data_IF_256608871343
#
_entry.id   IF_256608871343
#
_cell.length_a   1.000
_cell.length_b   1.000
_cell.length_c   1.000
_cell.angle_alpha   90.00
_cell.angle_beta   90.00
_cell.angle_gamma   90.00
#
_symmetry.space_group_name_H-M   'P 1'
#
loop_
_entity.id
_entity.type
_entity.pdbx_description
1 polymer ?
#
# COMPACT_ATOMS: atom_id res chain seq x y z
N UNK A 1 -9.38 -8.74 -6.86
CA UNK A 1 -9.03 -7.94 -6.72
C UNK A 1 -7.53 -8.09 -7.02
N UNK A 2 -6.36 -8.25 -7.90
CA UNK A 2 -5.39 -8.64 -7.71
C UNK A 2 -4.52 -7.00 -7.76
N UNK A 3 -4.02 -6.40 -7.37
CA UNK A 3 -3.53 -4.92 -6.40
C UNK A 3 -2.24 -5.12 -7.28
N UNK A 4 -1.97 -4.59 -7.87
CA UNK A 4 -0.48 -4.72 -8.97
C UNK A 4 0.76 -3.89 -8.25
N UNK A 5 1.61 -4.82 -7.64
CA UNK A 5 2.58 -4.15 -6.78
C UNK A 5 3.61 -3.34 -7.48
N UNK A 6 2.98 -3.15 -8.97
CA UNK A 6 3.69 -2.08 -9.15
C UNK A 6 3.11 -0.56 -9.43
N UNK A 7 1.93 -0.84 -8.77
CA UNK A 7 1.21 0.65 -8.38
C UNK A 7 1.61 1.77 -7.63
N UNK A 8 2.06 3.17 -8.18
CA UNK A 8 2.22 3.68 -7.48
C UNK A 8 2.32 3.88 -5.87
N UNK A 9 1.13 3.90 -5.28
CA UNK A 9 0.81 3.98 -4.19
C UNK A 9 1.50 2.77 -3.03
N UNK A 10 1.38 1.96 -3.87
CA UNK A 10 2.27 0.24 -3.20
C UNK A 10 3.66 0.58 -3.07
N UNK A 11 3.96 0.96 -4.32
CA UNK A 11 5.48 1.12 -4.60
C UNK A 11 5.96 2.29 -3.35
N UNK A 12 5.31 3.22 -3.14
CA UNK A 12 5.63 4.55 -1.87
C UNK A 12 5.44 3.81 -0.55
N UNK A 13 4.41 3.28 -0.49
CA UNK A 13 4.48 2.70 0.83
C UNK A 13 5.46 1.28 1.30
N UNK A 14 5.88 0.54 0.07
CA UNK A 14 7.08 -0.18 -0.01
C UNK A 14 8.39 0.49 0.40
N UNK A 15 8.66 1.40 -0.38
CA UNK A 15 10.15 2.35 -0.16
C UNK A 15 9.58 2.69 1.46
N UNK A 16 8.51 3.38 1.98
CA UNK A 16 8.56 3.96 3.05
C UNK A 16 8.70 2.71 4.28
N UNK A 17 8.24 1.69 4.07
CA UNK A 17 9.02 0.46 5.24
C UNK A 17 10.51 0.15 4.96
N UNK A 18 11.12 0.52 3.44
CA UNK A 18 12.54 0.03 3.69
C UNK A 18 13.35 1.49 4.54
N UNK A 19 13.25 2.38 3.94
CA UNK A 19 13.48 4.04 4.80
C UNK A 19 13.22 3.18 5.66
N UNK A 20 12.26 3.05 6.93
CA UNK A 20 12.33 3.03 8.17
C UNK A 20 13.09 1.95 8.89
N UNK A 21 12.98 0.57 8.16
CA UNK A 21 13.95 -0.87 8.50
C UNK A 21 15.23 -0.13 8.18
N UNK A 22 16.17 0.38 7.14
CA UNK A 22 17.06 0.66 6.86
C UNK A 22 17.50 1.38 8.15
N UNK A 23 16.49 2.97 8.22
CA UNK A 23 16.92 3.80 9.89
C UNK A 23 17.30 2.88 10.88
N UNK A 24 16.17 1.99 11.24
CA UNK A 24 16.23 0.95 12.63
C UNK A 24 17.54 0.54 12.66
N UNK A 25 17.30 -0.43 11.55
CA UNK A 25 18.86 -1.69 11.39
C UNK A 25 20.26 -0.72 11.91
N UNK A 26 20.25 0.16 11.30
CA UNK A 26 21.49 1.10 11.51
C UNK A 26 22.14 1.78 12.35
N UNK A 27 20.89 2.14 13.26
CA UNK A 27 20.69 3.07 14.43
C UNK A 27 21.84 3.39 14.61
N UNK A 28 22.88 2.44 15.27
CA UNK A 28 24.00 2.41 16.16
C UNK A 28 25.36 3.11 15.66
N UNK A 29 25.24 2.97 14.57
CA UNK A 29 26.60 3.15 13.38
C UNK A 29 26.99 4.49 13.46
N UNK A 30 25.96 5.38 13.72
CA UNK A 30 26.30 6.86 14.09
C UNK A 30 27.25 7.08 15.04
N UNK A 31 27.13 6.22 16.50
CA UNK A 31 27.93 6.49 17.46
C UNK A 31 28.99 5.84 17.62
N UNK A 32 29.30 4.63 16.71
CA UNK A 32 30.58 4.00 16.54
C UNK A 32 31.59 4.96 15.35
N UNK A 33 30.75 4.93 14.53
CA UNK A 33 31.52 6.03 13.96
C UNK A 33 32.13 7.48 14.28
N UNK A 34 31.60 8.33 15.32
CA UNK A 34 32.08 9.15 15.95
C UNK A 34 32.71 8.64 17.44
N UNK A 35 33.50 7.54 17.95
CA UNK A 35 34.14 7.16 18.43
C UNK A 35 35.48 6.65 17.31
N UNK A 36 35.37 7.02 16.53
CA UNK A 36 36.72 6.96 15.07
C UNK A 36 36.52 5.26 14.57
N UNK A 37 35.69 4.97 14.61
CA UNK A 37 35.74 3.26 13.54
C UNK A 37 35.43 3.67 12.38
N UNK A 38 36.93 3.45 11.34
CA UNK A 38 36.92 3.69 10.12
C UNK A 38 35.61 2.63 9.44
N UNK A 39 35.78 1.50 9.43
CA UNK A 39 34.80 0.85 8.83
C UNK A 39 33.51 1.17 9.46
N UNK A 40 32.90 1.61 10.69
CA UNK A 40 31.67 2.22 10.57
C UNK A 40 30.97 3.16 9.84
N UNK A 41 31.94 4.25 10.06
CA UNK A 41 31.86 5.45 9.41
C UNK A 41 31.89 4.65 7.92
N UNK A 42 32.61 4.34 7.00
CA UNK A 42 32.02 3.98 5.85
C UNK A 42 30.77 3.03 5.50
N UNK A 43 30.45 2.32 6.60
CA UNK A 43 29.12 1.89 6.36
C UNK A 43 27.77 3.21 6.40
N UNK A 44 27.96 3.58 7.48
CA UNK A 44 27.40 4.83 8.11
C UNK A 44 27.24 5.88 6.07
N UNK A 45 28.12 5.94 5.69
CA UNK A 45 27.75 6.94 4.48
C UNK A 45 27.48 6.42 3.59
N UNK A 46 27.86 4.80 3.13
CA UNK A 46 26.76 3.66 2.37
C UNK A 46 24.65 4.01 2.47
N UNK A 47 24.79 3.61 4.31
CA UNK A 47 23.42 3.69 4.67
C UNK A 47 22.94 5.02 4.32
N UNK A 48 23.48 6.19 4.82
CA UNK A 48 23.27 7.55 4.06
C UNK A 48 22.70 7.74 3.03
N UNK A 49 23.45 7.36 1.80
CA UNK A 49 23.27 7.32 0.73
C UNK A 49 22.13 6.70 0.05
N UNK A 50 22.11 5.08 0.51
CA UNK A 50 21.09 4.64 0.60
C UNK A 50 19.59 5.36 0.85
N UNK A 51 19.52 5.87 2.33
CA UNK A 51 18.63 6.46 2.45
C UNK A 51 18.12 7.81 1.49
N UNK A 52 19.50 8.32 0.88
CA UNK A 52 19.62 9.53 -0.14
C UNK A 52 18.62 9.13 -1.25
N UNK A 53 18.83 7.87 -1.85
CA UNK A 53 18.04 7.27 -3.23
C UNK A 53 16.65 6.92 -2.94
N UNK A 54 16.70 6.51 -1.72
CA UNK A 54 15.22 5.89 -1.20
C UNK A 54 14.43 7.11 -1.84
N UNK A 55 14.77 8.54 -0.63
CA UNK A 55 14.20 9.66 -0.56
C UNK A 55 13.65 9.88 -1.61
N UNK A 56 14.74 10.21 -2.57
CA UNK A 56 14.51 10.75 -3.94
C UNK A 56 13.35 9.64 -4.63
N UNK A 57 13.19 8.56 -4.88
CA UNK A 57 12.20 7.55 -5.34
C UNK A 57 11.10 7.78 -4.66
N UNK A 58 11.12 8.07 -3.31
CA UNK A 58 9.94 8.20 -2.77
C UNK A 58 9.29 10.08 -2.73
N UNK A 59 9.82 11.05 -3.58
CA UNK A 59 9.69 12.05 -4.05
C UNK A 59 9.18 11.82 -4.91
N UNK A 60 9.59 11.04 -5.94
CA UNK A 60 9.30 10.67 -7.29
C UNK A 60 7.68 10.61 -7.29
N UNK A 61 7.94 9.23 -6.37
CA UNK A 61 6.48 8.54 -6.30
C UNK A 61 5.53 9.47 -5.92
N UNK A 62 5.21 10.23 -4.92
CA UNK A 62 4.76 10.98 -4.22
C UNK A 62 4.13 12.72 -5.35
N UNK A 63 5.47 12.75 -6.15
CA UNK A 63 5.03 13.65 -7.45
C UNK A 63 4.05 13.31 -8.51
N UNK A 64 4.00 11.85 -8.28
CA UNK A 64 2.90 10.99 -9.22
C UNK A 64 1.61 10.59 -9.09
N UNK A 65 1.84 10.64 -7.57
CA UNK A 65 0.53 10.38 -6.69
C UNK A 65 -1.10 10.98 -7.05
N UNK A 66 -0.72 12.59 -6.96
CA UNK A 66 -2.11 13.30 -7.49
C UNK A 66 -2.31 12.59 -8.95
N UNK A 67 -1.71 12.44 -10.03
CA UNK A 67 -2.14 12.26 -10.98
C UNK A 67 -3.12 11.04 -11.33
N UNK A 68 -1.91 9.74 -10.43
CA UNK A 68 -2.31 8.54 -10.37
C UNK A 68 -3.98 8.40 -9.84
N UNK A 69 -4.35 9.31 -8.66
CA UNK A 69 -5.46 9.20 -8.00
C UNK A 69 -6.35 9.94 -8.35
N UNK A 70 -6.35 10.62 -9.60
CA UNK A 70 -7.17 11.65 -10.33
C UNK A 70 -7.93 10.56 -11.59
N UNK A 71 -7.38 9.45 -11.64
CA UNK A 71 -7.69 8.25 -12.87
C UNK A 71 -8.45 7.30 -12.06
N UNK A 72 -8.60 6.88 -10.85
CA UNK A 72 -9.07 5.98 -9.84
C UNK A 72 -10.58 6.36 -10.48
N UNK A 73 -11.67 5.48 -10.83
CA UNK A 73 -12.68 6.05 -11.01
C UNK A 73 -13.58 5.68 -9.48
N UNK A 74 -15.15 5.96 -9.70
CA UNK A 74 -15.26 5.94 -8.18
C UNK A 74 -15.65 4.78 -7.99
N UNK A 75 -16.11 4.25 -6.18
CA UNK A 75 -15.95 3.16 -5.82
C UNK A 75 -17.25 2.27 -6.42
N UNK A 76 -18.48 3.43 -6.34
CA UNK A 76 -19.54 2.79 -7.18
C UNK A 76 -18.97 2.07 -8.62
N UNK A 77 -18.45 2.92 -9.30
CA UNK A 77 -18.25 2.12 -10.61
C UNK A 77 -17.37 1.11 -10.49
N UNK A 78 -16.14 1.20 -9.44
CA UNK A 78 -15.46 -0.50 -9.58
C UNK A 78 -16.18 -1.38 -9.10
N UNK A 79 -17.37 -1.09 -7.89
CA UNK A 79 -17.99 -2.14 -7.35
C UNK A 79 -19.29 -2.62 -8.48
N UNK A 80 -19.15 -1.62 -9.54
CA UNK A 80 -20.81 -1.98 -10.29
C UNK A 80 -21.86 -1.88 -9.50
N UNK A 81 -22.03 -0.89 -8.55
CA UNK A 81 -23.41 -1.10 -7.21
C UNK A 81 -23.45 0.42 -7.07
N UNK A 82 -24.78 1.17 -7.05
CA UNK A 82 -25.25 2.09 -6.61
C UNK A 82 -24.91 2.14 -5.06
N UNK A 83 -24.53 3.55 -4.79
CA UNK A 83 -23.64 4.32 -2.99
C UNK A 83 -24.81 3.88 -2.53
N UNK A 84 -26.24 3.86 -2.29
CA UNK A 84 -27.20 3.42 -1.42
C UNK A 84 -26.65 2.01 -1.20
N UNK A 85 -26.55 0.73 -1.81
CA UNK A 85 -26.38 -0.67 -1.61
C UNK A 85 -24.88 -0.26 -0.46
N UNK A 86 -24.03 0.63 -1.19
CA UNK A 86 -22.30 0.29 -0.75
C UNK A 86 -22.80 0.75 0.86
N UNK A 87 -23.30 1.77 1.28
CA UNK A 87 -24.09 2.70 2.81
C UNK A 87 -24.84 1.81 2.87
N UNK A 88 -25.21 1.09 2.66
CA UNK A 88 -26.48 -0.40 3.27
C UNK A 88 -25.56 -1.57 3.99
N UNK A 89 -24.52 -1.50 2.39
CA UNK A 89 -23.51 -3.09 3.15
C UNK A 89 -22.65 -2.70 4.24
N UNK A 90 -22.19 -1.29 4.15
CA UNK A 90 -21.47 -0.87 5.03
C UNK A 90 -21.77 -0.77 6.46
N UNK A 91 -23.19 -0.01 6.81
CA UNK A 91 -24.27 0.18 8.10
C UNK A 91 -24.60 -1.21 8.43
N UNK A 92 -24.56 -2.33 7.37
CA UNK A 92 -25.30 -3.63 8.13
C UNK A 92 -24.15 -4.52 8.04
N UNK A 93 -23.10 -4.69 7.96
CA UNK A 93 -22.82 -5.79 7.69
C UNK A 93 -20.99 -5.24 8.36
N UNK A 94 -20.36 -5.61 8.96
CA UNK A 94 -18.99 -6.46 9.63
C UNK A 94 -18.78 -7.35 8.63
N UNK A 95 -17.73 -7.77 8.53
CA UNK A 95 -16.70 -8.53 7.57
C UNK A 95 -17.63 -9.96 7.47
N UNK A 96 -18.41 -10.07 6.31
CA UNK A 96 -18.72 -11.62 5.57
C UNK A 96 -18.94 -11.47 4.29
N UNK A 97 -17.68 -11.72 3.69
CA UNK A 97 -17.60 -11.49 2.37
C UNK A 97 -17.75 -13.04 1.74
N UNK A 98 -18.91 -13.72 1.42
CA UNK A 98 -19.69 -14.91 0.72
C UNK A 98 -20.38 -15.18 0.10
N UNK A 99 -20.41 -14.79 -0.91
CA UNK A 99 -21.66 -15.36 -1.99
C UNK A 99 -23.18 -15.73 -1.84
N UNK A 100 -23.52 -14.14 -2.83
CA UNK A 100 -24.42 -14.22 -3.44
C UNK A 100 -24.71 -14.64 -4.95
N UNK A 101 -24.65 -15.75 -5.57
CA UNK A 101 -24.90 -16.27 -6.57
C UNK A 101 -26.05 -17.87 -6.64
N UNK A 102 -27.27 -17.37 -5.65
CA UNK A 102 -27.92 -18.34 -6.19
C UNK A 102 -29.31 -17.90 -5.86
N UNK A 103 -29.87 -17.56 -7.34
CA UNK A 103 -31.29 -17.20 -7.68
C UNK A 103 -31.77 -17.76 -9.29
N UNK A 104 -32.75 -18.48 -9.16
CA UNK A 104 -33.11 -19.14 -10.29
C UNK A 104 -32.69 -20.75 -10.35
N UNK A 105 -33.81 -21.67 -9.59
CA UNK A 105 -34.18 -22.97 -10.81
C UNK A 105 -34.84 -23.94 -9.50
N UNK A 106 -35.93 -24.24 -9.57
CA UNK A 106 -37.46 -24.32 -9.99
C UNK A 106 -38.53 -24.42 -9.23
N UNK A 107 -39.81 -23.54 -9.14
CA UNK A 107 -40.32 -23.82 -9.83
C UNK A 107 -41.01 -24.96 -9.45
N UNK A 108 -42.29 -25.53 -8.54
CA UNK A 108 -43.33 -26.13 -8.55
C UNK A 108 -43.85 -27.35 -9.11
N UNK A 109 -44.46 -28.61 -8.15
CA UNK A 109 -45.11 -29.65 -8.60
C UNK A 109 -45.90 -29.71 -7.38
N UNK A 110 -47.31 -29.27 -7.76
CA UNK A 110 -48.49 -29.56 -6.79
C UNK A 110 -49.06 -31.08 -7.46
N UNK A 111 -49.31 -32.29 -7.44
CA UNK A 111 -50.32 -32.77 -7.33
C UNK A 111 -49.84 -33.89 -5.79
#
# INVERSE_FOLDING_TARGET
>A
MTEDPAHPSMALNTRFSEVECLAESHQHLSKESMSGNKPANAVLHKVLKQLEELLSDMKADVTRLPATIARIPPVAVRLQMSERNILSRLASRGPDVTAQNQSQTSQQMQV
#
